data_IF_976186101804
#
_entry.id   IF_976186101804
#
_cell.length_a   1.000
_cell.length_b   1.000
_cell.length_c   1.000
_cell.angle_alpha   90.00
_cell.angle_beta   90.00
_cell.angle_gamma   90.00
#
_symmetry.space_group_name_H-M   'P 1'
#
loop_
_entity.id
_entity.type
_entity.pdbx_description
1 polymer ?
#
# COMPACT_ATOMS: atom_id res chain seq x y z
N UNK A 1 10.70 23.06 -26.11
CA UNK A 1 10.10 23.04 -24.31
C UNK A 1 9.47 22.26 -24.00
N UNK A 2 10.32 20.95 -23.70
CA UNK A 2 10.38 19.22 -23.22
C UNK A 2 10.15 20.19 -22.08
N UNK A 3 8.83 20.16 -21.42
CA UNK A 3 8.04 19.68 -20.08
C UNK A 3 8.74 18.48 -19.28
N UNK A 4 10.11 18.30 -18.74
CA UNK A 4 10.25 17.17 -17.47
C UNK A 4 8.83 17.00 -16.67
N UNK A 5 8.21 15.90 -16.81
CA UNK A 5 7.28 15.36 -15.75
C UNK A 5 7.97 14.80 -14.50
N UNK A 6 7.93 15.51 -13.37
CA UNK A 6 8.71 14.80 -11.98
C UNK A 6 8.50 14.17 -11.70
N UNK A 7 9.04 13.41 -11.95
CA UNK A 7 8.01 11.34 -11.41
C UNK A 7 8.12 11.73 -9.97
N UNK A 8 8.52 12.69 -9.40
CA UNK A 8 8.20 12.64 -8.02
C UNK A 8 6.76 13.12 -7.53
N UNK A 9 6.09 13.47 -8.36
CA UNK A 9 4.55 13.94 -8.39
C UNK A 9 4.09 13.05 -9.27
N UNK A 10 4.40 12.40 -10.04
CA UNK A 10 3.45 10.78 -10.25
C UNK A 10 2.76 10.03 -9.69
N UNK A 11 3.44 9.49 -8.28
CA UNK A 11 2.58 8.64 -8.01
C UNK A 11 1.51 9.29 -6.79
N UNK A 12 0.00 9.15 -6.67
CA UNK A 12 -0.44 9.18 -5.78
C UNK A 12 -0.88 10.43 -5.41
N UNK A 13 -2.12 10.89 -5.28
CA UNK A 13 -3.11 11.87 -4.83
C UNK A 13 -3.41 11.10 -3.68
N UNK A 14 -2.95 10.69 -2.68
CA UNK A 14 -3.61 10.92 -1.26
C UNK A 14 -3.26 12.40 -0.80
N UNK A 15 -3.88 12.38 0.74
CA UNK A 15 -3.65 13.59 1.21
C UNK A 15 -2.07 14.36 1.53
N UNK A 16 -2.03 14.70 1.56
CA UNK A 16 -0.61 15.38 2.07
C UNK A 16 0.21 14.55 3.18
N UNK A 17 -0.53 14.35 4.31
CA UNK A 17 -0.30 13.85 5.36
C UNK A 17 0.25 12.46 5.43
N UNK A 18 -0.40 11.79 4.27
CA UNK A 18 -0.37 10.43 3.61
C UNK A 18 0.92 10.18 3.10
N UNK A 19 0.89 10.59 2.24
CA UNK A 19 2.63 10.94 1.75
C UNK A 19 3.36 10.97 2.18
N UNK A 20 3.70 11.86 3.48
CA UNK A 20 4.44 11.92 4.06
C UNK A 20 4.84 10.61 5.10
N UNK A 21 4.36 10.19 5.65
CA UNK A 21 4.24 9.08 6.27
C UNK A 21 4.69 7.81 5.31
N UNK A 22 4.17 7.73 4.24
CA UNK A 22 5.00 6.63 3.16
C UNK A 22 6.19 7.31 3.11
N UNK A 23 6.55 8.46 2.74
CA UNK A 23 8.05 8.64 2.81
C UNK A 23 8.84 8.83 3.97
N UNK A 24 8.10 8.64 4.89
CA UNK A 24 9.11 8.65 6.21
C UNK A 24 9.60 7.08 6.50
N UNK A 25 8.47 6.17 6.06
CA UNK A 25 8.78 4.78 6.02
C UNK A 25 9.48 4.11 4.65
N UNK A 26 9.45 4.89 3.45
CA UNK A 26 10.36 4.52 2.42
C UNK A 26 11.61 5.75 2.33
N UNK A 27 11.10 6.42 3.11
CA UNK A 27 13.02 7.74 3.69
C UNK A 27 14.22 6.68 3.75
N UNK A 28 13.71 5.85 4.69
CA UNK A 28 14.95 5.04 5.13
C UNK A 28 15.96 4.12 4.02
N UNK A 29 15.03 3.81 3.48
CA UNK A 29 15.14 3.26 2.03
C UNK A 29 15.87 3.76 0.49
N UNK A 30 14.95 4.74 0.40
CA UNK A 30 14.57 5.90 -1.13
C UNK A 30 16.02 6.52 -0.86
N UNK A 31 16.64 6.48 -1.69
CA UNK A 31 18.11 7.25 -2.82
C UNK A 31 16.35 8.24 -3.68
N UNK A 32 16.54 9.49 -3.35
CA UNK A 32 15.33 10.18 -4.11
C UNK A 32 15.96 9.47 -5.53
N UNK A 33 14.82 8.87 -6.61
CA UNK A 33 15.67 8.52 -7.56
C UNK A 33 16.00 9.58 -8.48
N UNK A 34 16.81 9.66 -9.08
CA UNK A 34 17.48 10.08 -9.84
C UNK A 34 17.53 9.95 -11.26
N UNK A 35 17.46 10.70 -12.55
CA UNK A 35 17.79 10.23 -14.02
C UNK A 35 18.78 9.64 -14.40
N UNK A 36 20.03 9.33 -13.33
CA UNK A 36 21.24 8.62 -13.79
C UNK A 36 20.79 7.13 -12.92
N UNK A 37 19.59 7.09 -12.13
CA UNK A 37 19.11 5.97 -11.59
C UNK A 37 18.18 5.24 -12.81
N UNK A 38 17.35 6.22 -13.29
CA UNK A 38 16.39 5.52 -14.07
C UNK A 38 17.23 5.19 -15.67
N UNK A 39 18.14 5.85 -15.65
CA UNK A 39 18.77 5.15 -16.89
C UNK A 39 19.75 4.03 -16.68
N UNK A 40 20.42 3.85 -15.61
CA UNK A 40 21.01 2.62 -15.17
C UNK A 40 20.19 1.37 -15.07
N UNK A 41 18.96 1.53 -14.32
CA UNK A 41 17.42 0.72 -14.21
C UNK A 41 16.90 0.10 -15.61
N UNK A 42 17.02 1.19 -16.34
CA UNK A 42 16.57 1.41 -17.71
C UNK A 42 17.08 0.25 -18.84
N UNK A 43 18.58 0.71 -18.64
CA UNK A 43 20.13 -0.12 -19.33
C UNK A 43 19.78 -1.90 -18.61
N UNK A 44 19.76 -2.01 -17.48
CA UNK A 44 20.06 -2.98 -16.73
C UNK A 44 18.74 -3.95 -17.32
N UNK A 45 17.34 -3.01 -17.49
CA UNK A 45 15.96 -3.81 -18.41
C UNK A 45 16.21 -4.35 -19.49
N UNK A 46 16.70 -3.36 -20.23
CA UNK A 46 17.17 -4.01 -21.64
C UNK A 46 17.93 -5.07 -21.73
N UNK A 47 19.44 -4.96 -20.54
CA UNK A 47 20.20 -5.87 -21.05
C UNK A 47 19.63 -7.37 -20.71
N UNK A 48 18.71 -7.50 -20.26
CA UNK A 48 18.42 -8.93 -19.92
C UNK A 48 18.81 -8.86 -18.67
N UNK A 49 19.39 -8.55 -17.69
CA UNK A 49 19.86 -8.48 -16.59
C UNK A 49 18.86 -9.15 -15.57
N UNK A 50 17.65 -8.11 -15.65
CA UNK A 50 17.21 -8.39 -14.73
C UNK A 50 16.16 -9.71 -14.65
N UNK A 51 16.02 -11.00 -15.73
CA UNK A 51 15.18 -12.30 -15.00
C UNK A 51 16.20 -12.88 -14.55
N UNK A 52 17.51 -12.72 -14.04
CA UNK A 52 18.60 -13.60 -13.67
C UNK A 52 18.85 -13.17 -12.03
N UNK A 53 18.42 -11.37 -11.99
CA UNK A 53 18.33 -11.20 -10.75
C UNK A 53 16.81 -11.05 -9.66
N UNK A 54 15.80 -11.34 -10.29
CA UNK A 54 14.65 -12.02 -10.30
C UNK A 54 14.80 -13.12 -9.80
N UNK A 55 15.40 -14.45 -10.62
CA UNK A 55 15.03 -15.66 -10.21
C UNK A 55 16.00 -15.72 -9.08
N UNK A 56 16.82 -15.00 -8.69
CA UNK A 56 18.32 -15.24 -7.51
C UNK A 56 17.18 -14.54 -6.12
N UNK A 57 16.36 -13.77 -6.67
CA UNK A 57 15.51 -12.98 -5.40
C UNK A 57 14.33 -13.64 -4.82
N UNK A 58 13.76 -14.78 -6.06
CA UNK A 58 12.98 -15.50 -5.64
C UNK A 58 13.60 -16.82 -4.82
N UNK A 59 14.31 -17.22 -5.39
CA UNK A 59 15.13 -18.74 -5.26
C UNK A 59 16.26 -19.10 -4.59
N UNK A 60 16.56 -17.89 -3.93
CA UNK A 60 18.13 -17.65 -3.19
C UNK A 60 17.72 -17.64 -1.94
N UNK A 61 17.49 -18.21 -0.65
CA UNK A 61 17.08 -18.21 0.96
C UNK A 61 18.78 -17.22 1.11
N UNK A 62 18.75 -16.01 1.81
CA UNK A 62 19.45 -15.09 2.36
C UNK A 62 20.03 -14.52 1.57
N UNK A 63 19.80 -14.36 0.33
CA UNK A 63 19.70 -13.21 -0.98
C UNK A 63 19.40 -11.62 -0.91
N UNK A 64 18.38 -11.21 -0.51
CA UNK A 64 18.18 -10.60 0.49
C UNK A 64 18.90 -9.75 1.38
N UNK A 65 19.32 -10.23 2.04
CA UNK A 65 20.47 -10.08 2.96
C UNK A 65 21.58 -9.71 2.22
N UNK A 66 21.75 -9.58 1.44
CA UNK A 66 23.04 -9.50 0.73
C UNK A 66 22.46 -7.72 -0.03
N UNK A 67 21.51 -6.93 0.08
CA UNK A 67 20.81 -5.92 -0.51
C UNK A 67 21.93 -4.41 -0.45
N UNK A 68 22.83 -4.71 0.77
CA UNK A 68 23.98 -3.80 1.27
C UNK A 68 25.17 -4.27 -0.19
N UNK A 69 24.81 -4.76 -0.90
CA UNK A 69 26.08 -4.76 -2.08
C UNK A 69 25.57 -4.88 -3.15
N UNK A 70 23.78 -4.22 -3.72
CA UNK A 70 23.63 -4.36 -4.51
C UNK A 70 23.65 -2.02 -5.10
N UNK A 71 23.43 -2.98 -6.55
CA UNK A 71 24.10 -1.59 -7.17
C UNK A 71 22.42 -1.02 -6.86
N UNK A 72 22.52 0.30 -7.75
CA UNK A 72 21.29 1.28 -8.22
C UNK A 72 20.01 0.70 -8.74
N UNK A 73 20.54 -0.18 -10.21
CA UNK A 73 19.56 -0.61 -10.97
C UNK A 73 19.14 -2.15 -10.45
N UNK A 74 19.80 -2.63 -9.53
CA UNK A 74 19.50 -3.90 -8.33
C UNK A 74 18.52 -3.84 -7.25
N UNK A 75 18.67 -2.54 -7.04
CA UNK A 75 17.73 -1.84 -5.71
C UNK A 75 16.32 -1.64 -6.37
N UNK A 76 16.61 -1.10 -7.29
CA UNK A 76 15.19 -0.25 -8.34
C UNK A 76 14.21 -1.45 -8.48
N UNK A 77 14.98 -2.95 -9.61
CA UNK A 77 14.42 -4.06 -9.57
C UNK A 77 14.22 -4.02 -8.15
N UNK A 78 14.42 -4.45 -7.04
CA UNK A 78 13.89 -5.08 -5.92
C UNK A 78 12.29 -4.07 -5.65
N UNK A 79 12.85 -2.90 -5.52
CA UNK A 79 12.13 -1.91 -5.06
C UNK A 79 10.62 -2.24 -5.83
N UNK A 80 10.83 -2.39 -7.38
CA UNK A 80 9.73 -2.70 -8.35
C UNK A 80 8.83 -4.21 -7.98
N UNK A 81 9.94 -5.15 -7.66
CA UNK A 81 9.10 -6.56 -7.67
C UNK A 81 8.08 -6.42 -5.95
N UNK A 82 8.29 -5.56 -5.49
CA UNK A 82 8.19 -4.96 -3.94
C UNK A 82 6.91 -3.99 -4.26
N UNK A 83 6.80 -3.48 -4.72
CA UNK A 83 5.68 -2.27 -5.25
C UNK A 83 4.47 -3.16 -6.09
N UNK A 84 5.49 -4.16 -7.16
CA UNK A 84 4.23 -5.29 -8.15
C UNK A 84 3.28 -5.93 -6.89
N UNK A 85 4.22 -6.71 -5.95
CA UNK A 85 3.41 -6.94 -4.53
C UNK A 85 2.57 -6.93 -4.40
N UNK A 86 2.81 -5.14 -3.79
CA UNK A 86 1.87 -4.59 -3.08
C UNK A 86 0.64 -4.42 -3.84
N UNK A 87 0.74 -3.94 -5.27
CA UNK A 87 -0.39 -3.54 -6.37
C UNK A 87 -1.19 -4.75 -6.23
N UNK A 88 -0.50 -5.59 -6.91
CA UNK A 88 -1.27 -7.37 -6.73
C UNK A 88 -2.14 -7.45 -5.49
N UNK A 89 -1.57 -7.27 -4.49
CA UNK A 89 -2.27 -7.70 -3.25
C UNK A 89 -3.74 -6.83 -2.92
N UNK A 90 -3.27 -5.47 -3.01
CA UNK A 90 -4.66 -4.59 -3.18
C UNK A 90 -5.55 -4.69 -4.00
N UNK A 91 -5.03 -4.96 -5.11
CA UNK A 91 -6.24 -4.96 -6.01
C UNK A 91 -7.17 -6.24 -5.84
N UNK A 92 -6.58 -7.23 -5.67
CA UNK A 92 -7.18 -8.20 -5.18
C UNK A 92 -7.79 -8.34 -4.49
N UNK A 93 -7.48 -7.22 -3.13
CA UNK A 93 -8.49 -7.29 -2.09
C UNK A 93 -9.42 -6.37 -2.10
N UNK A 94 -9.17 -5.51 -3.08
CA UNK A 94 -10.56 -4.95 -3.65
C UNK A 94 -11.71 -5.72 -4.58
N UNK A 95 -11.02 -6.60 -5.07
CA UNK A 95 -11.96 -7.20 -6.11
C UNK A 95 -12.83 -8.34 -5.19
N UNK A 96 -12.03 -8.93 -3.67
CA UNK A 96 -12.49 -9.89 -3.13
C UNK A 96 -13.66 -9.13 -2.07
N UNK A 97 -13.74 -7.80 -1.77
CA UNK A 97 -14.32 -6.88 -1.19
C UNK A 97 -14.99 -5.85 -1.75
N UNK A 98 -15.23 -6.48 -3.09
CA UNK A 98 -16.20 -5.56 -4.15
C UNK A 98 -17.94 -4.89 -3.10
N UNK A 99 -18.67 -5.96 -2.68
CA UNK A 99 -19.72 -5.81 -1.73
C UNK A 99 -19.41 -4.65 -0.82
N UNK A 100 -18.17 -4.10 -0.41
CA UNK A 100 -17.89 -3.08 0.53
C UNK A 100 -17.53 -2.12 0.14
N UNK A 101 -16.93 -2.04 -0.98
CA UNK A 101 -16.47 -0.75 -1.51
C UNK A 101 -17.77 0.29 -1.92
N UNK A 102 -17.24 1.62 -0.95
CA UNK A 102 -18.56 2.66 -1.05
C UNK A 102 -18.88 2.77 0.25
N UNK A 103 -18.45 1.68 1.28
CA UNK A 103 -19.20 1.60 2.69
C UNK A 103 -18.42 1.64 3.61
N UNK A 104 -17.38 0.73 3.46
CA UNK A 104 -16.20 1.09 4.57
C UNK A 104 -14.46 0.65 3.74
N UNK A 105 -15.13 0.85 2.87
CA UNK A 105 -13.95 0.84 2.08
C UNK A 105 -14.14 2.01 0.38
N UNK A 106 -13.17 2.90 -0.17
CA UNK A 106 -13.43 3.59 -0.97
C UNK A 106 -13.68 2.28 -2.18
N UNK A 107 -14.45 3.27 -3.05
CA UNK A 107 -14.33 2.51 -4.72
C UNK A 107 -13.46 2.51 -5.11
N UNK A 108 -12.75 1.53 -6.14
CA UNK A 108 -11.87 1.30 -6.93
C UNK A 108 -12.69 1.68 -8.17
N UNK A 109 -11.87 2.87 -9.01
CA UNK A 109 -12.47 3.94 -9.86
C UNK A 109 -11.79 2.82 -11.22
N UNK A 110 -10.76 2.57 -11.46
CA UNK A 110 -10.22 2.24 -12.66
C UNK A 110 -8.40 1.78 -11.72
N UNK A 111 -7.96 0.77 -12.62
CA UNK A 111 -6.81 0.69 -12.37
C UNK A 111 -5.89 1.22 -13.83
N UNK A 112 -4.66 1.76 -13.50
CA UNK A 112 -3.87 2.12 -14.34
C UNK A 112 -2.25 1.52 -15.15
N UNK A 113 -2.17 1.58 -15.85
CA UNK A 113 -0.59 1.10 -16.51
C UNK A 113 -0.22 2.56 -17.61
N UNK A 114 0.63 2.84 -17.03
CA UNK A 114 1.73 3.67 -17.95
C UNK A 114 2.63 2.67 -18.13
N UNK A 115 2.45 2.98 -19.96
CA UNK A 115 4.02 2.35 -20.52
C UNK A 115 5.03 3.03 -20.51
N UNK A 116 6.34 2.97 -20.10
CA UNK A 116 7.64 4.04 -20.53
C UNK A 116 8.15 3.43 -21.68
N UNK A 117 7.92 4.40 -22.39
CA UNK A 117 8.22 4.11 -24.03
C UNK A 117 9.91 3.51 -23.60
N UNK A 118 10.11 2.59 -24.34
CA UNK A 118 11.42 2.10 -24.83
C UNK A 118 12.14 2.83 -26.36
N UNK A 119 13.44 3.71 -25.97
CA UNK A 119 13.73 4.54 -26.78
C UNK A 119 13.82 3.47 -28.08
N UNK A 120 13.84 2.20 -28.54
CA UNK A 120 14.26 1.28 -29.57
C UNK A 120 12.87 0.40 -29.48
N UNK A 121 13.21 0.46 -30.83
CA UNK A 121 11.34 -0.19 -31.27
C UNK A 121 11.77 -2.10 -31.56
N UNK A 122 12.35 -2.89 -30.59
CA UNK A 122 12.42 -4.25 -30.37
C UNK A 122 12.62 -4.40 -29.16
N UNK A 123 11.74 -4.17 -28.58
CA UNK A 123 11.67 -4.82 -26.99
C UNK A 123 10.57 -6.26 -26.62
N UNK A 124 11.28 -7.44 -25.96
CA UNK A 124 10.11 -8.43 -25.91
C UNK A 124 9.30 -8.61 -24.85
N UNK A 125 8.37 -8.71 -24.85
CA UNK A 125 7.21 -8.49 -24.33
C UNK A 125 7.43 -8.36 -22.83
N UNK A 126 8.19 -9.52 -22.19
CA UNK A 126 8.56 -10.10 -21.07
C UNK A 126 9.61 -8.64 -20.37
N UNK A 127 10.23 -8.29 -21.06
CA UNK A 127 11.01 -6.85 -21.02
C UNK A 127 10.19 -5.66 -20.49
N UNK A 128 9.02 -5.36 -21.56
CA UNK A 128 8.07 -4.86 -21.35
C UNK A 128 7.12 -4.28 -19.88
N UNK A 129 6.86 -5.29 -19.51
CA UNK A 129 6.40 -5.07 -18.22
C UNK A 129 7.10 -4.72 -17.25
N UNK A 130 8.74 -4.74 -17.10
CA UNK A 130 9.25 -3.93 -16.30
C UNK A 130 9.68 -2.87 -16.29
N UNK A 131 8.63 -2.08 -17.54
CA UNK A 131 8.54 -1.03 -18.05
C UNK A 131 7.31 0.06 -17.32
N UNK A 132 6.63 -0.98 -16.82
CA UNK A 132 5.04 -0.34 -16.42
C UNK A 132 4.94 0.07 -15.25
N UNK A 133 4.44 1.67 -14.95
CA UNK A 133 4.08 2.11 -14.15
C UNK A 133 2.67 1.77 -13.59
N UNK A 134 1.98 0.51 -13.05
CA UNK A 134 0.76 0.24 -12.25
C UNK A 134 0.73 0.81 -11.16
N UNK A 135 -0.86 1.93 -11.31
CA UNK A 135 -1.59 2.24 -10.08
C UNK A 135 -2.90 2.08 -10.40
N UNK A 136 -3.34 2.59 -9.20
CA UNK A 136 -4.98 2.80 -9.15
C UNK A 136 -5.91 3.89 -8.54
N UNK A 137 -7.16 4.05 -8.83
CA UNK A 137 -7.23 5.17 -8.85
C UNK A 137 -8.70 4.84 -7.66
N UNK A 138 -8.88 6.02 -6.93
CA UNK A 138 -9.69 5.44 -5.81
C UNK A 138 -10.69 6.96 -5.61
N UNK A 139 -11.70 6.42 -4.96
CA UNK A 139 -13.37 7.55 -4.38
C UNK A 139 -12.09 8.33 -3.81
N UNK A 140 -12.46 9.63 -3.85
CA UNK A 140 -11.50 10.49 -2.48
C UNK A 140 -12.74 11.01 -1.94
N UNK A 141 -11.95 10.45 -0.48
CA UNK A 141 -12.35 10.69 1.08
C UNK A 141 -12.45 11.89 1.53
N UNK A 142 -13.33 13.23 2.04
CA UNK A 142 -13.27 14.35 2.04
C UNK A 142 -13.12 14.26 3.65
N UNK A 143 -12.09 13.89 3.96
CA UNK A 143 -11.94 13.93 5.86
C UNK A 143 -10.62 13.32 6.38
N UNK A 144 -10.39 13.41 7.40
CA UNK A 144 -9.29 12.95 8.35
C UNK A 144 -8.75 11.40 8.56
N UNK A 145 -7.57 11.31 9.05
CA UNK A 145 -7.37 10.12 9.38
C UNK A 145 -7.87 9.72 10.63
N UNK A 146 -7.82 8.78 11.15
CA UNK A 146 -8.57 8.15 12.35
C UNK A 146 -7.17 8.79 13.65
N UNK A 147 -5.60 8.93 13.03
CA UNK A 147 -5.09 9.20 13.99
C UNK A 147 -4.97 10.80 14.05
N UNK A 148 -5.72 11.85 13.49
CA UNK A 148 -6.26 12.84 13.94
C UNK A 148 -7.15 13.20 14.24
N UNK A 149 -7.89 12.03 14.93
CA UNK A 149 -9.07 12.54 15.70
C UNK A 149 -9.42 13.69 16.27
N UNK A 150 -8.06 13.97 17.29
CA UNK A 150 -8.18 14.91 18.13
C UNK A 150 -8.57 16.50 17.68
N UNK A 151 -8.16 16.70 16.36
CA UNK A 151 -8.20 17.52 15.40
C UNK A 151 -9.49 18.06 14.62
N UNK A 152 -10.18 17.16 14.32
CA UNK A 152 -11.52 17.24 13.84
C UNK A 152 -12.81 16.73 14.26
N UNK A 153 -12.53 15.64 15.29
CA UNK A 153 -13.72 15.41 15.39
C UNK A 153 -14.03 15.32 17.20
N UNK A 154 -15.15 15.75 17.45
CA UNK A 154 -15.49 15.94 19.12
C UNK A 154 -15.36 14.78 19.67
N UNK A 155 -14.98 14.68 21.01
CA UNK A 155 -14.38 13.82 22.22
C UNK A 155 -15.75 12.67 21.64
N UNK A 156 -17.03 13.07 22.43
CA UNK A 156 -17.81 11.81 22.44
C UNK A 156 -18.02 10.84 21.08
N UNK A 157 -17.62 11.30 19.72
CA UNK A 157 -17.68 10.02 18.97
C UNK A 157 -16.66 9.45 19.04
N UNK A 158 -15.27 9.77 19.63
CA UNK A 158 -14.41 8.90 19.41
C UNK A 158 -14.56 7.71 19.37
N UNK A 159 -15.13 6.86 20.65
CA UNK A 159 -15.29 5.03 20.56
C UNK A 159 -16.00 4.84 19.68
N UNK A 160 -17.22 5.59 19.35
CA UNK A 160 -17.81 4.74 18.37
C UNK A 160 -17.15 4.94 16.83
N UNK A 161 -16.38 5.81 16.88
CA UNK A 161 -15.01 5.29 15.51
C UNK A 161 -14.47 4.46 15.71
N UNK A 162 -13.91 4.58 17.02
CA UNK A 162 -12.84 3.27 16.99
C UNK A 162 -12.91 2.03 16.76
N UNK A 163 -14.40 1.95 17.59
CA UNK A 163 -15.47 0.27 17.56
C UNK A 163 -15.87 0.27 15.90
N UNK A 164 -16.25 1.21 15.24
CA UNK A 164 -16.37 1.01 13.44
C UNK A 164 -14.98 0.60 13.09
N UNK A 165 -13.65 1.01 13.37
CA UNK A 165 -12.62 0.72 12.88
C UNK A 165 -12.53 -0.59 13.20
N UNK A 166 -12.61 -1.22 13.92
CA UNK A 166 -12.79 -2.54 14.47
C UNK A 166 -13.20 -3.71 13.91
N UNK A 167 -14.79 -3.00 13.87
CA UNK A 167 -15.69 -4.03 12.96
C UNK A 167 -15.30 -4.03 11.49
N UNK A 168 -14.79 -3.00 11.35
CA UNK A 168 -14.22 -2.92 9.20
C UNK A 168 -13.11 -3.93 9.51
N UNK A 169 -11.91 -3.98 10.33
CA UNK A 169 -11.20 -4.95 10.73
C UNK A 169 -11.95 -6.76 10.46
N UNK A 170 -12.60 -6.80 11.52
CA UNK A 170 -13.64 -8.14 11.65
C UNK A 170 -14.09 -8.63 10.43
N UNK A 171 -14.87 -7.77 9.37
CA UNK A 171 -15.62 -7.70 7.97
C UNK A 171 -14.55 -8.01 7.32
N UNK A 172 -12.75 -7.56 6.87
CA UNK A 172 -11.96 -8.23 6.30
C UNK A 172 -11.70 -9.67 6.33
N UNK A 173 -11.51 -9.72 7.87
CA UNK A 173 -11.50 -11.08 8.19
C UNK A 173 -12.65 -11.94 8.06
N UNK A 174 -13.97 -12.19 7.92
CA UNK A 174 -14.90 -12.58 7.66
C UNK A 174 -15.28 -12.70 6.24
N UNK A 175 -14.82 -11.84 4.93
CA UNK A 175 -14.43 -11.90 3.75
C UNK A 175 -13.01 -12.76 3.40
N UNK A 176 -12.19 -13.64 4.58
CA UNK A 176 -10.87 -14.33 4.36
C UNK A 176 -10.26 -12.98 4.06
N UNK A 177 -10.24 -11.90 3.96
CA UNK A 177 -9.07 -11.09 4.17
C UNK A 177 -8.24 -10.55 5.56
N UNK A 178 -6.54 -10.99 4.98
CA UNK A 178 -6.18 -10.41 6.48
C UNK A 178 -5.31 -9.28 5.62
N UNK A 179 -5.33 -8.47 6.48
CA UNK A 179 -4.42 -6.97 6.82
C UNK A 179 -3.22 -6.73 7.64
N UNK A 180 -2.16 -6.85 6.74
CA UNK A 180 -0.95 -6.90 8.02
C UNK A 180 -0.35 -5.27 8.41
N UNK A 181 -1.06 -4.60 8.02
CA UNK A 181 -1.14 -3.10 8.02
C UNK A 181 -2.10 -2.18 8.36
N UNK A 182 -3.03 -3.01 9.68
CA UNK A 182 -3.84 -2.23 10.53
C UNK A 182 -3.46 -1.26 11.50
N UNK A 183 -3.41 -0.10 11.02
CA UNK A 183 -3.09 1.27 11.73
C UNK A 183 -3.97 1.74 11.85
N UNK A 184 -4.50 3.37 12.67
CA UNK A 184 -5.34 4.36 13.08
C UNK A 184 -4.81 5.48 11.89
N UNK A 185 -3.77 5.22 11.18
CA UNK A 185 -3.39 6.16 9.99
C UNK A 185 -3.82 5.95 8.56
N UNK A 186 -4.52 4.28 8.66
CA UNK A 186 -4.82 3.19 7.48
C UNK A 186 -6.34 3.67 7.58
N UNK A 187 -7.40 4.63 8.33
CA UNK A 187 -8.63 4.72 8.57
C UNK A 187 -9.04 6.31 8.33
N UNK A 188 -9.83 6.32 7.49
CA UNK A 188 -10.16 7.92 7.24
C UNK A 188 -11.68 7.88 7.87
N UNK A 189 -11.68 9.02 8.59
CA UNK A 189 -12.82 9.43 8.97
C UNK A 189 -13.45 10.42 8.42
N UNK A 190 -14.68 10.26 7.59
CA UNK A 190 -15.09 11.02 6.59
C UNK A 190 -16.49 11.42 7.42
N UNK A 191 -16.72 13.08 7.28
CA UNK A 191 -17.82 13.79 7.82
C UNK A 191 -18.98 13.35 6.79
N UNK A 192 -20.52 13.27 7.29
CA UNK A 192 -22.03 12.54 6.74
C UNK A 192 -22.48 13.61 7.17
N UNK A 193 -23.86 13.20 6.37
CA UNK A 193 -24.99 13.85 6.58
C UNK A 193 -25.77 14.11 8.22
N UNK A 194 -26.19 14.68 8.83
CA UNK A 194 -26.03 14.89 10.33
C UNK A 194 -24.86 14.90 11.48
N UNK A 195 -24.54 15.48 11.17
CA UNK A 195 -22.97 15.82 12.47
C UNK A 195 -21.82 14.01 12.80
N UNK A 196 -22.63 13.32 11.63
CA UNK A 196 -22.20 11.61 11.98
C UNK A 196 -20.83 11.47 11.09
N UNK A 197 -20.30 10.21 11.30
CA UNK A 197 -19.05 10.22 10.61
C UNK A 197 -19.13 8.67 10.16
N UNK A 198 -18.49 8.35 8.96
CA UNK A 198 -18.22 7.30 8.49
C UNK A 198 -16.84 7.04 8.55
N UNK A 199 -16.39 5.72 8.82
CA UNK A 199 -14.89 5.29 8.61
C UNK A 199 -14.67 4.64 7.37
N UNK A 200 -13.54 4.50 6.57
CA UNK A 200 -13.11 3.77 5.62
C UNK A 200 -11.95 3.08 5.40
N UNK A 201 -11.40 1.94 5.99
CA UNK A 201 -9.92 1.32 5.70
C UNK A 201 -9.94 2.16 4.23
N UNK A 202 -8.69 2.42 4.12
CA UNK A 202 -7.61 2.56 2.95
C UNK A 202 -6.87 1.86 3.41
N UNK A 203 -5.72 1.26 1.88
CA UNK A 203 -4.54 1.21 2.08
C UNK A 203 -4.86 -0.77 1.91
N UNK A 204 -4.98 -1.51 1.23
CA UNK A 204 -4.76 -2.32 1.16
C UNK A 204 -3.24 -3.32 0.81
N UNK A 205 -2.62 -2.44 0.31
CA UNK A 205 -1.47 -2.86 -0.10
C UNK A 205 -0.79 -4.39 0.71
N UNK A 206 -0.92 -4.75 1.90
CA UNK A 206 -0.54 -5.70 2.19
C UNK A 206 -1.87 -6.54 3.03
N UNK A 207 -2.29 -6.57 2.57
CA UNK A 207 -3.70 -7.51 2.37
C UNK A 207 -3.21 -8.61 1.70
N UNK A 208 -3.51 -9.58 2.68
CA UNK A 208 -3.17 -11.27 1.80
C UNK A 208 -4.98 -11.52 2.07
N UNK A 209 -5.36 -12.20 0.99
CA UNK A 209 -6.55 -13.33 0.99
C UNK A 209 -6.31 -14.86 1.45
N UNK A 210 -7.30 -15.36 1.86
CA UNK A 210 -6.73 -17.00 2.50
C UNK A 210 -6.31 -17.84 1.21
N UNK A 211 -5.63 -18.44 1.45
CA UNK A 211 -5.16 -19.44 0.49
C UNK A 211 -6.07 -20.66 0.32
N UNK A 212 -6.84 -21.39 -0.80
CA UNK A 212 -7.77 -22.37 -0.65
C UNK A 212 -7.17 -23.77 -0.40
N UNK A 213 -6.01 -24.08 0.10
CA UNK A 213 -5.13 -25.03 0.54
C UNK A 213 -5.07 -24.79 2.03
N UNK A 214 -5.22 -23.63 2.49
CA UNK A 214 -5.08 -23.29 3.73
C UNK A 214 -6.41 -23.56 5.18
N UNK A 215 -5.40 -24.20 5.99
CA UNK A 215 -6.31 -25.45 6.88
C UNK A 215 -7.06 -24.03 7.93
N UNK A 216 -8.07 -23.98 8.41
CA UNK A 216 -8.77 -23.24 9.74
C UNK A 216 -7.85 -22.53 10.61
N UNK A 217 -7.07 -24.15 10.88
CA UNK A 217 -6.08 -23.34 12.18
C UNK A 217 -4.72 -22.97 11.81
N UNK A 218 -4.40 -23.11 10.24
CA UNK A 218 -2.99 -22.53 9.13
C UNK A 218 -3.95 -20.66 9.48
N UNK A 219 -5.41 -20.55 9.38
CA UNK A 219 -5.70 -19.24 9.47
C UNK A 219 -6.18 -18.60 10.37
N UNK A 220 -6.72 -19.42 11.29
CA UNK A 220 -6.78 -18.90 12.71
C UNK A 220 -5.69 -18.35 13.14
N UNK A 221 -4.14 -19.19 13.32
CA UNK A 221 -3.08 -18.72 14.18
C UNK A 221 -2.70 -17.50 13.39
N UNK A 222 -2.60 -17.26 11.52
CA UNK A 222 -2.63 -15.75 10.97
C UNK A 222 -3.31 -14.87 11.80
N UNK A 223 -4.72 -15.14 11.84
CA UNK A 223 -5.54 -13.61 12.56
C UNK A 223 -4.82 -13.66 13.44
N UNK A 224 -4.59 -15.12 14.82
CA UNK A 224 -4.18 -14.43 16.15
C UNK A 224 -2.96 -13.86 16.31
N UNK A 225 -1.82 -14.32 15.44
CA UNK A 225 -0.60 -13.89 15.57
C UNK A 225 -0.76 -11.87 14.96
N UNK A 226 -1.61 -11.66 14.25
CA UNK A 226 -1.59 -10.54 13.12
C UNK A 226 -2.39 -9.48 14.33
N UNK A 227 -3.32 -9.93 14.84
CA UNK A 227 -4.01 -9.14 15.63
C UNK A 227 -4.56 -7.72 15.69
N UNK A 228 -5.28 -7.76 14.69
CA UNK A 228 -5.54 -6.11 13.94
C UNK A 228 -6.45 -5.52 14.76
N UNK A 229 -7.36 -6.18 15.84
CA UNK A 229 -7.82 -5.23 17.02
C UNK A 229 -6.91 -4.73 17.81
N UNK A 230 -5.71 -5.35 18.24
CA UNK A 230 -4.83 -5.31 19.37
C UNK A 230 -4.05 -3.63 18.61
N UNK A 231 -3.43 -4.09 17.26
CA UNK A 231 -2.72 -3.14 16.57
C UNK A 231 -3.79 -1.46 16.42
N UNK A 232 -5.22 -1.54 16.59
CA UNK A 232 -5.74 -0.28 15.99
C UNK A 232 -6.03 0.10 18.22
N UNK A 233 -6.37 -0.68 19.08
CA UNK A 233 -6.79 -0.26 19.83
C UNK A 233 -5.36 0.27 20.82
N UNK A 234 -4.35 -0.32 20.62
CA UNK A 234 -3.12 -0.03 21.28
C UNK A 234 -2.54 1.57 20.51
N UNK A 235 -3.00 1.42 19.40
CA UNK A 235 -2.26 2.67 18.56
C UNK A 235 -3.29 3.93 18.87
N UNK A 236 -4.32 3.97 19.10
CA UNK A 236 -5.26 4.68 19.34
C UNK A 236 -5.36 4.90 20.67
N UNK A 237 -5.14 3.97 21.70
CA UNK A 237 -4.61 4.22 23.19
C UNK A 237 -3.25 5.24 23.23
N UNK A 238 -2.29 4.67 22.92
CA UNK A 238 -0.52 5.32 22.95
C UNK A 238 -0.80 7.04 22.09
N UNK A 239 -2.02 7.35 21.31
CA UNK A 239 -1.92 8.60 20.47
C UNK A 239 -2.87 9.52 22.34
N UNK A 240 -3.79 8.92 22.42
CA UNK A 240 -4.78 9.82 23.19
C UNK A 240 -4.25 10.16 24.42
N UNK A 241 -3.39 8.85 25.24
CA UNK A 241 -2.48 8.90 26.18
C UNK A 241 -1.65 10.54 25.90
N UNK A 242 -0.99 10.98 24.69
CA UNK A 242 -0.30 11.28 24.28
C UNK A 242 -0.95 13.05 24.34
N UNK A 243 -1.83 13.00 24.01
CA UNK A 243 -3.01 14.19 24.31
C UNK A 243 -3.52 14.55 25.35
N UNK A 244 -3.53 14.05 26.59
CA UNK A 244 -3.93 13.75 28.05
C UNK A 244 -5.27 13.02 28.33
N UNK A 245 -5.92 12.03 27.51
CA UNK A 245 -6.57 11.00 27.53
C UNK A 245 -6.10 9.75 27.76
#
# INVERSE_FOLDING_TARGET
MTSRIDRSKALIWKNDEIIENYRLELKTVLCCCTPEIEESYANFVQSGCIVSFVDKLNHDAGFKDTQDNWNAAENEVFLSQELKSLYTAETTAYDTLQKHQGKILPRLLAKVTLDLEPSSAQVHSDILEHMQIKGILLQYLPGSTLSALDQHVPQPAWQDLIDEAVRIAHTLGDCNVLNSDVRPDNFMVVPAVNDKYHVFMIDLGQCRVRRADESDKEWGRAKWQQDEEGAIGMGMRQRLHKIGY
#
